data_IF_648802549906
#
_entry.id   IF_648802549906
#
_cell.length_a   1.000
_cell.length_b   1.000
_cell.length_c   1.000
_cell.angle_alpha   90.00
_cell.angle_beta   90.00
_cell.angle_gamma   90.00
#
_symmetry.space_group_name_H-M   'P 1'
#
loop_
_entity.id
_entity.type
_entity.pdbx_description
1 polymer ?
#
# COMPACT_ATOMS: atom_id res chain seq x y z
N UNK A 1 -50.32 17.07 63.91
CA UNK A 1 -51.23 15.36 63.95
C UNK A 1 -51.88 15.13 62.62
N UNK A 2 -51.48 13.73 61.76
CA UNK A 2 -52.01 13.19 61.11
C UNK A 2 -52.55 14.45 59.55
N UNK A 3 -51.75 13.92 58.31
CA UNK A 3 -52.42 13.44 57.01
C UNK A 3 -52.35 12.11 56.48
N UNK A 4 -53.01 11.15 56.75
CA UNK A 4 -52.50 9.86 56.16
C UNK A 4 -52.75 9.50 54.91
N UNK A 5 -52.09 8.92 54.05
CA UNK A 5 -52.95 7.74 52.54
C UNK A 5 -52.76 8.63 50.75
N UNK A 6 -52.67 7.87 50.06
CA UNK A 6 -52.51 7.04 49.74
C UNK A 6 -52.05 6.54 48.36
N UNK A 7 -50.84 5.82 48.56
CA UNK A 7 -50.30 5.52 46.91
C UNK A 7 -50.60 3.95 46.87
N UNK A 8 -51.05 3.51 46.08
CA UNK A 8 -52.06 2.44 45.69
C UNK A 8 -50.62 1.28 44.69
N UNK A 9 -50.49 0.26 45.42
CA UNK A 9 -49.30 -1.20 45.21
C UNK A 9 -49.92 -1.40 43.81
N UNK A 10 -49.14 -1.91 42.79
CA UNK A 10 -49.62 -2.89 41.58
C UNK A 10 -48.55 -3.85 41.78
N UNK A 11 -48.44 -5.21 42.02
CA UNK A 11 -47.77 -6.42 41.84
C UNK A 11 -47.32 -6.32 40.70
N UNK A 12 -45.85 -6.83 40.40
CA UNK A 12 -45.74 -7.31 38.90
C UNK A 12 -44.29 -8.68 40.53
N UNK A 13 -44.67 -9.55 39.97
CA UNK A 13 -44.39 -10.70 40.32
C UNK A 13 -42.65 -11.05 40.27
N UNK A 14 -42.05 -11.37 41.34
CA UNK A 14 -40.31 -12.04 41.66
C UNK A 14 -40.49 -13.12 40.08
N UNK A 15 -39.73 -12.54 39.16
CA UNK A 15 -38.65 -14.15 38.63
C UNK A 15 -37.28 -13.51 38.71
N UNK A 16 -36.87 -14.61 39.89
CA UNK A 16 -35.37 -14.97 39.92
C UNK A 16 -35.19 -16.09 38.71
N UNK A 17 -33.88 -15.75 38.02
CA UNK A 17 -32.90 -17.06 37.61
C UNK A 17 -32.39 -16.41 35.88
N UNK A 18 -31.61 -15.44 36.34
CA UNK A 18 -30.05 -16.00 36.18
C UNK A 18 -29.47 -14.57 35.71
N UNK A 19 -28.44 -14.70 37.37
CA UNK A 19 -27.40 -13.85 37.51
C UNK A 19 -26.17 -14.37 36.56
N UNK A 20 -25.62 -13.75 35.68
CA UNK A 20 -24.02 -13.61 35.10
C UNK A 20 -23.81 -12.55 34.52
N UNK A 21 -23.87 -11.39 34.01
CA UNK A 21 -23.45 -10.43 33.65
C UNK A 21 -22.42 -9.44 34.08
N UNK A 22 -21.52 -10.37 34.50
CA UNK A 22 -20.04 -9.18 35.65
C UNK A 22 -19.71 -9.25 34.20
N UNK A 23 -19.29 -8.60 33.67
CA UNK A 23 -18.33 -7.55 33.28
C UNK A 23 -17.20 -7.69 33.90
N UNK A 24 -16.37 -8.99 33.59
CA UNK A 24 -14.78 -8.41 34.07
C UNK A 24 -14.27 -7.44 32.72
N UNK A 25 -13.97 -6.08 33.39
CA UNK A 25 -13.21 -5.49 32.34
C UNK A 25 -12.06 -6.20 32.10
N UNK A 26 -11.83 -7.17 31.54
CA UNK A 26 -10.41 -7.79 31.38
C UNK A 26 -10.30 -7.60 29.52
N UNK A 27 -9.42 -6.81 28.85
CA UNK A 27 -9.34 -6.71 27.83
C UNK A 27 -9.29 -8.17 27.26
N UNK A 28 -10.41 -8.48 26.29
CA UNK A 28 -10.35 -9.78 25.35
C UNK A 28 -9.03 -9.06 24.61
N UNK A 29 -7.75 -10.13 24.70
CA UNK A 29 -6.91 -10.14 24.07
C UNK A 29 -7.30 -10.34 22.20
N UNK A 30 -6.70 -9.50 21.71
CA UNK A 30 -6.89 -9.36 20.12
C UNK A 30 -7.28 -10.84 19.75
N UNK A 31 -6.12 -11.68 20.32
CA UNK A 31 -5.91 -13.75 19.30
C UNK A 31 -7.50 -14.07 20.01
N UNK A 32 -8.05 -13.70 21.32
CA UNK A 32 -9.50 -14.52 21.43
C UNK A 32 -10.45 -13.86 20.53
N UNK A 33 -10.44 -12.58 20.40
CA UNK A 33 -11.39 -11.97 19.32
C UNK A 33 -10.88 -12.17 18.10
N UNK A 34 -9.92 -12.15 17.60
CA UNK A 34 -9.56 -12.72 16.14
C UNK A 34 -10.14 -13.94 16.38
N UNK A 35 -9.67 -14.62 17.10
CA UNK A 35 -10.53 -16.42 16.79
C UNK A 35 -12.09 -16.15 17.07
N UNK A 36 -12.39 -15.53 17.68
CA UNK A 36 -14.38 -15.22 17.64
C UNK A 36 -14.59 -15.00 16.22
N UNK A 37 -13.57 -13.61 15.52
CA UNK A 37 -13.90 -13.34 14.26
C UNK A 37 -13.85 -14.23 13.02
N UNK A 38 -13.03 -15.55 13.33
CA UNK A 38 -12.41 -16.60 12.10
C UNK A 38 -14.10 -17.60 12.39
N UNK A 39 -14.14 -17.91 11.20
CA UNK A 39 -14.96 -19.27 11.39
C UNK A 39 -14.50 -20.36 12.51
N UNK A 40 -15.68 -21.07 12.26
CA UNK A 40 -15.70 -22.48 12.90
C UNK A 40 -14.68 -23.14 12.43
N UNK A 41 -13.83 -23.52 13.00
CA UNK A 41 -13.05 -24.90 12.56
C UNK A 41 -13.17 -25.36 11.11
N UNK A 42 -14.37 -26.05 11.21
CA UNK A 42 -14.64 -27.00 10.47
C UNK A 42 -15.23 -25.80 8.86
N UNK A 43 -15.22 -24.73 8.74
CA UNK A 43 -15.25 -24.18 8.04
C UNK A 43 -13.84 -23.30 7.22
N UNK A 44 -13.04 -24.17 7.64
CA UNK A 44 -11.65 -23.85 6.17
C UNK A 44 -12.37 -23.72 4.99
N UNK A 45 -11.61 -22.84 3.98
CA UNK A 45 -11.77 -23.02 2.87
C UNK A 45 -11.67 -24.61 2.05
N UNK A 46 -12.53 -24.74 1.29
CA UNK A 46 -12.64 -25.83 0.95
C UNK A 46 -11.50 -27.12 1.11
N UNK A 47 -11.54 -28.06 2.00
CA UNK A 47 -10.13 -28.78 1.85
C UNK A 47 -8.43 -28.39 1.50
N UNK A 48 -7.56 -29.21 1.84
CA UNK A 48 -6.16 -28.65 1.90
C UNK A 48 -6.10 -28.09 0.24
N UNK A 49 -5.84 -27.04 -0.19
CA UNK A 49 -5.54 -26.70 -1.71
C UNK A 49 -4.76 -27.35 -2.16
N UNK A 50 -5.10 -27.99 -3.39
CA UNK A 50 -4.05 -29.17 -4.11
C UNK A 50 -3.03 -28.25 -4.52
N UNK A 51 -2.83 -27.24 -4.44
CA UNK A 51 -1.23 -26.57 -5.13
C UNK A 51 -1.23 -25.25 -3.80
N UNK A 52 -0.08 -24.62 -4.33
CA UNK A 52 0.17 -23.10 -3.58
C UNK A 52 0.01 -21.98 -4.54
N UNK A 53 -0.48 -20.93 -3.95
CA UNK A 53 -1.56 -20.14 -4.58
C UNK A 53 0.14 -19.26 -5.52
N UNK A 54 -0.13 -19.05 -6.86
CA UNK A 54 0.59 -18.30 -7.50
C UNK A 54 0.55 -17.11 -8.03
N UNK A 55 1.66 -16.33 -8.50
CA UNK A 55 2.07 -15.16 -8.07
C UNK A 55 1.18 -14.71 -9.38
N UNK A 56 0.51 -14.97 -10.66
CA UNK A 56 0.24 -14.41 -11.68
C UNK A 56 -0.70 -15.72 -12.60
N UNK A 57 -0.87 -15.59 -13.73
CA UNK A 57 -1.91 -16.19 -14.16
C UNK A 57 -1.63 -17.59 -15.16
N UNK A 58 -2.00 -18.65 -14.49
CA UNK A 58 -2.14 -20.26 -15.38
C UNK A 58 -2.13 -20.09 -16.58
N UNK A 59 -1.07 -21.26 -17.34
CA UNK A 59 -0.87 -21.49 -18.59
C UNK A 59 -2.37 -21.45 -19.10
N UNK A 60 -3.61 -21.22 -18.74
CA UNK A 60 -5.09 -21.19 -19.29
C UNK A 60 -5.50 -19.59 -18.99
N UNK A 61 -4.21 -19.09 -18.99
CA UNK A 61 -4.65 -17.37 -18.33
C UNK A 61 -5.46 -16.72 -16.88
N UNK A 62 -6.06 -18.15 -16.03
CA UNK A 62 -7.17 -18.37 -15.43
C UNK A 62 -6.27 -17.40 -13.45
N UNK A 63 -6.72 -16.74 -12.99
CA UNK A 63 -5.70 -16.80 -11.83
C UNK A 63 -6.57 -17.53 -10.41
N UNK A 64 -6.00 -17.86 -9.48
CA UNK A 64 -6.22 -18.36 -8.77
C UNK A 64 -7.06 -17.00 -7.63
N UNK A 65 -8.42 -17.99 -6.92
CA UNK A 65 -8.95 -16.68 -6.41
C UNK A 65 -8.57 -17.15 -4.61
N UNK A 66 -7.86 -16.09 -3.97
CA UNK A 66 -7.18 -16.05 -2.70
C UNK A 66 -8.43 -16.63 -1.61
N UNK A 67 -9.43 -16.41 -2.04
CA UNK A 67 -10.62 -16.99 -0.73
C UNK A 67 -10.38 -18.81 -0.77
N UNK A 68 -10.02 -19.31 -1.80
CA UNK A 68 -10.27 -20.88 -1.61
C UNK A 68 -8.85 -21.38 -0.84
N UNK A 69 -7.65 -20.32 -0.44
CA UNK A 69 -6.65 -20.52 0.37
C UNK A 69 -6.66 -19.90 1.73
N UNK A 70 -7.16 -18.74 2.01
CA UNK A 70 -7.46 -17.89 3.38
C UNK A 70 -8.78 -17.51 3.50
N UNK A 71 -8.88 -17.53 5.16
CA UNK A 71 -10.05 -17.51 5.43
C UNK A 71 -10.38 -15.82 5.50
N UNK A 72 -11.94 -15.66 5.27
CA UNK A 72 -12.38 -14.58 5.67
C UNK A 72 -12.32 -14.19 6.54
N UNK A 73 -12.80 -12.57 7.37
CA UNK A 73 -13.07 -12.07 8.45
C UNK A 73 -14.88 -12.50 8.35
N UNK A 74 -14.72 -12.97 9.86
CA UNK A 74 -16.20 -13.43 9.94
C UNK A 74 -17.34 -11.71 9.61
N UNK A 75 -16.55 -10.75 9.71
CA UNK A 75 -16.83 -9.70 9.91
C UNK A 75 -15.99 -8.29 10.20
N UNK A 76 -16.21 -7.12 10.17
CA UNK A 76 -15.33 -5.82 10.51
C UNK A 76 -15.26 -6.16 12.16
N UNK A 77 -13.94 -5.67 12.36
CA UNK A 77 -13.46 -5.37 13.46
C UNK A 77 -14.56 -4.49 14.69
N UNK A 78 -14.48 -4.24 15.36
CA UNK A 78 -15.38 -3.07 16.38
C UNK A 78 -14.63 -2.03 16.10
N UNK A 79 -15.52 -0.99 16.00
CA UNK A 79 -15.03 0.34 15.69
C UNK A 79 -14.54 0.51 17.18
N UNK A 80 -13.32 1.84 16.97
CA UNK A 80 -13.07 2.08 18.44
C UNK A 80 -12.32 3.48 18.21
N UNK A 81 -12.31 4.43 19.39
CA UNK A 81 -12.18 5.74 20.09
C UNK A 81 -11.14 6.10 20.72
N UNK A 82 -9.84 6.79 20.34
CA UNK A 82 -8.99 7.49 21.46
C UNK A 82 -8.74 8.86 21.18
N UNK A 83 -8.69 9.86 22.05
CA UNK A 83 -8.75 11.05 22.31
C UNK A 83 -10.07 11.96 21.49
N UNK A 84 -9.71 12.22 20.18
CA UNK A 84 -10.48 13.11 18.95
C UNK A 84 -10.40 11.63 18.09
N UNK A 85 -9.80 11.10 17.77
CA UNK A 85 -9.66 9.88 16.48
C UNK A 85 -10.86 9.17 16.40
N UNK A 86 -10.96 9.04 15.99
CA UNK A 86 -12.49 7.90 15.55
C UNK A 86 -12.20 6.90 14.40
N UNK A 87 -11.83 5.47 14.69
CA UNK A 87 -11.39 3.70 13.91
C UNK A 87 -12.23 3.25 13.15
N UNK A 88 -12.93 3.37 12.11
CA UNK A 88 -14.25 3.08 11.64
C UNK A 88 -13.52 1.87 10.48
N UNK A 89 -14.14 0.30 10.80
CA UNK A 89 -13.59 -0.34 9.36
C UNK A 89 -14.80 -0.55 8.35
N UNK A 90 -14.51 -1.00 7.35
CA UNK A 90 -15.39 -1.89 6.16
C UNK A 90 -15.98 -3.22 6.20
N UNK A 91 -16.39 -4.13 5.90
CA UNK A 91 -16.91 -5.24 6.06
C UNK A 91 -15.68 -6.09 5.69
N UNK A 92 -14.64 -5.80 5.32
CA UNK A 92 -13.51 -6.38 4.86
C UNK A 92 -12.09 -6.65 5.83
N UNK A 93 -12.79 -5.58 6.82
CA UNK A 93 -11.85 -5.09 8.69
C UNK A 93 -10.62 -4.40 7.33
N UNK A 94 -10.87 -3.65 6.33
CA UNK A 94 -9.52 -2.60 6.53
C UNK A 94 -10.47 -1.37 7.08
N UNK A 95 -9.10 -0.52 7.46
CA UNK A 95 -9.87 1.01 7.60
C UNK A 95 -10.53 1.93 6.60
N UNK A 96 -11.48 2.20 7.11
CA UNK A 96 -12.29 3.29 6.12
C UNK A 96 -11.06 3.71 5.36
N UNK A 97 -11.78 3.53 3.97
CA UNK A 97 -10.98 3.62 2.65
C UNK A 97 -10.67 5.28 2.46
N UNK A 98 -11.76 6.08 3.28
CA UNK A 98 -11.46 7.16 3.32
C UNK A 98 -11.09 7.92 4.02
N UNK A 99 -10.51 7.31 5.36
CA UNK A 99 -9.54 8.21 6.53
C UNK A 99 -8.39 8.10 6.00
N UNK A 100 -7.46 8.91 6.39
CA UNK A 100 -6.86 9.52 6.33
C UNK A 100 -5.86 9.85 7.27
N UNK A 101 -4.55 9.63 7.98
CA UNK A 101 -3.43 9.53 8.79
C UNK A 101 -3.47 10.88 9.25
N UNK A 102 -3.54 12.08 9.99
CA UNK A 102 -3.07 13.25 10.57
C UNK A 102 -1.71 12.03 11.49
N UNK A 103 -0.58 12.93 12.04
CA UNK A 103 0.32 12.55 13.02
C UNK A 103 -0.79 12.52 14.31
N UNK A 104 -0.90 13.18 14.59
CA UNK A 104 -1.78 13.07 16.16
C UNK A 104 -2.76 11.40 16.04
N UNK A 105 -3.18 11.57 15.24
CA UNK A 105 -4.40 10.43 14.98
C UNK A 105 -3.78 8.96 14.61
N UNK A 106 -2.47 9.39 14.10
CA UNK A 106 -1.69 8.01 13.56
C UNK A 106 -1.02 7.27 15.13
N UNK A 107 -0.86 8.37 15.79
CA UNK A 107 -0.23 8.00 17.31
C UNK A 107 -1.50 7.47 18.10
N UNK A 108 -2.31 8.32 17.99
CA UNK A 108 -3.82 7.42 18.61
C UNK A 108 -3.71 6.24 18.36
N UNK A 109 -3.76 5.64 16.96
CA UNK A 109 -3.85 4.45 16.43
C UNK A 109 -2.66 3.50 17.38
N UNK A 110 -2.01 3.68 16.84
CA UNK A 110 -0.39 3.12 17.86
C UNK A 110 -0.82 3.00 19.11
N UNK A 111 -1.84 3.39 19.44
CA UNK A 111 -1.91 2.38 21.19
C UNK A 111 -3.25 1.12 20.66
N UNK A 112 -3.42 0.97 19.51
CA UNK A 112 -3.94 -0.43 19.69
C UNK A 112 -3.01 -1.45 20.12
N UNK A 113 -3.00 -2.38 21.05
CA UNK A 113 -2.31 -3.08 21.54
C UNK A 113 -1.74 -4.38 20.83
N UNK A 114 -2.54 -4.57 20.03
CA UNK A 114 -2.28 -5.15 19.21
C UNK A 114 -1.59 -5.13 17.57
N UNK A 115 -1.62 -4.12 17.45
CA UNK A 115 -1.22 -3.32 16.40
C UNK A 115 0.23 -3.80 15.80
N UNK A 116 0.68 -4.46 14.82
CA UNK A 116 2.08 -4.72 14.68
C UNK A 116 2.35 -3.71 13.20
N UNK A 117 3.06 -3.33 12.89
CA UNK A 117 3.92 -2.67 11.52
C UNK A 117 4.55 -3.45 10.93
N UNK A 118 3.90 -4.00 10.22
CA UNK A 118 4.93 -4.75 8.84
C UNK A 118 5.17 -4.53 7.70
N UNK A 119 6.72 -4.13 7.99
CA UNK A 119 7.69 -3.24 6.59
C UNK A 119 7.48 -4.90 5.54
N UNK A 120 7.24 -4.19 4.67
CA UNK A 120 6.77 -5.14 2.96
C UNK A 120 7.30 -4.31 2.26
N UNK A 121 7.94 -5.46 0.89
CA UNK A 121 7.63 -4.75 -0.19
C UNK A 121 6.99 -4.77 -1.01
N UNK A 122 5.99 -3.91 -2.03
CA UNK A 122 4.98 -3.88 -2.41
C UNK A 122 4.90 -4.71 -3.78
N UNK A 123 3.68 -5.72 -3.23
CA UNK A 123 3.97 -6.89 -4.48
C UNK A 123 3.96 -6.51 -5.77
N UNK A 124 3.94 -7.40 -7.00
CA UNK A 124 4.00 -7.11 -8.36
C UNK A 124 3.03 -7.90 -8.91
N UNK A 125 1.94 -7.55 -9.63
CA UNK A 125 0.81 -8.32 -10.08
C UNK A 125 -0.48 -8.89 -8.92
N UNK A 126 -0.21 -8.54 -7.86
CA UNK A 126 -1.09 -9.07 -6.91
C UNK A 126 -2.76 -7.95 -6.55
N UNK A 127 -2.65 -6.86 -7.88
CA UNK A 127 -3.85 -5.79 -7.41
C UNK A 127 -5.48 -6.45 -7.36
N UNK A 128 -5.42 -7.76 -7.54
CA UNK A 128 -6.98 -8.66 -7.75
C UNK A 128 -6.73 -9.12 -6.03
N UNK A 129 -6.00 -9.01 -5.19
CA UNK A 129 -6.25 -9.75 -3.78
C UNK A 129 -6.29 -8.71 -2.75
N UNK A 130 -6.05 -7.54 -3.26
CA UNK A 130 -6.80 -6.26 -2.59
C UNK A 130 -8.20 -6.25 -2.11
N UNK A 131 -9.06 -6.15 -0.88
CA UNK A 131 -10.47 -5.81 -1.31
C UNK A 131 -10.96 -4.95 -2.09
N UNK A 132 -10.31 -3.39 -1.86
CA UNK A 132 -10.94 -2.66 -3.43
C UNK A 132 -9.15 -1.80 -3.80
N UNK A 133 -8.98 -2.73 -4.82
CA UNK A 133 -8.23 -2.81 -5.70
C UNK A 133 -7.55 -1.07 -5.60
N UNK A 134 -8.63 -0.37 -6.18
CA UNK A 134 -8.02 1.14 -5.92
C UNK A 134 -7.74 1.73 -5.19
N UNK A 135 -8.46 1.34 -4.05
CA UNK A 135 -8.08 2.42 -2.34
C UNK A 135 -7.30 1.62 -1.68
N UNK A 136 -7.13 0.67 -1.63
CA UNK A 136 -6.33 0.01 -0.48
C UNK A 136 -5.30 -0.01 -0.18
N UNK A 137 -3.90 -0.41 -1.60
CA UNK A 137 -2.71 0.01 -1.57
C UNK A 137 -2.77 1.17 -1.63
N UNK A 138 -2.93 2.01 -1.03
CA UNK A 138 -2.97 4.18 -1.15
C UNK A 138 -2.60 3.97 0.28
N UNK A 139 -1.44 4.54 0.42
CA UNK A 139 -0.62 5.59 1.80
C UNK A 139 -1.94 5.87 2.53
N UNK A 140 -2.21 5.85 3.51
CA UNK A 140 -2.90 6.25 4.30
C UNK A 140 -2.71 7.84 5.36
N UNK A 141 -1.63 7.97 4.92
CA UNK A 141 -0.94 9.76 5.45
C UNK A 141 -1.83 10.81 4.76
N UNK A 142 -2.18 11.83 5.56
CA UNK A 142 -2.92 13.05 4.55
C UNK A 142 -1.68 13.82 4.37
N UNK A 143 -0.46 13.85 4.59
CA UNK A 143 0.46 15.00 4.24
C UNK A 143 1.49 13.69 2.98
N UNK A 144 1.18 12.70 2.80
CA UNK A 144 1.61 11.83 1.53
C UNK A 144 1.83 12.20 0.69
N UNK A 145 3.19 12.82 0.12
CA UNK A 145 3.11 13.47 -1.15
C UNK A 145 3.18 13.24 -2.14
N UNK A 146 3.47 11.35 -2.43
CA UNK A 146 3.29 10.43 -3.51
C UNK A 146 1.62 11.39 -4.50
N UNK A 147 2.07 11.24 -5.75
CA UNK A 147 0.59 11.34 -6.86
C UNK A 147 -0.32 10.26 -6.49
N UNK A 148 -1.23 10.48 -6.10
CA UNK A 148 -2.59 10.08 -5.60
C UNK A 148 -2.47 8.99 -4.52
N UNK A 149 -1.63 9.28 -3.74
CA UNK A 149 -1.04 7.80 -2.53
C UNK A 149 -0.50 7.04 -3.38
N UNK A 150 -0.69 6.51 -4.26
CA UNK A 150 0.01 5.87 -4.90
C UNK A 150 1.46 5.00 -4.03
N UNK A 151 1.42 3.86 -3.51
CA UNK A 151 2.82 3.39 -3.33
C UNK A 151 2.57 2.20 -4.75
N UNK A 152 4.12 2.03 -5.24
CA UNK A 152 4.69 1.50 -6.44
C UNK A 152 5.02 0.40 -6.13
N UNK A 153 5.16 -0.43 -6.96
CA UNK A 153 5.49 -1.89 -7.10
C UNK A 153 6.96 -1.84 -6.74
N UNK A 154 7.16 -3.06 -5.71
CA UNK A 154 8.89 -3.02 -5.43
C UNK A 154 9.65 -1.68 -4.52
N UNK A 155 8.41 -0.89 -4.38
CA UNK A 155 8.58 0.22 -3.22
C UNK A 155 8.57 -0.43 -1.70
N UNK A 156 8.84 0.42 -0.38
CA UNK A 156 8.69 -0.46 0.59
C UNK A 156 7.61 0.31 1.42
N UNK A 157 6.56 -0.32 2.16
CA UNK A 157 5.91 -0.17 2.32
C UNK A 157 5.48 -0.97 4.25
N UNK A 158 4.75 0.03 4.50
CA UNK A 158 3.71 -0.70 6.21
C UNK A 158 2.69 -1.18 6.31
N UNK A 159 2.49 -2.53 6.30
CA UNK A 159 1.31 -2.70 6.56
C UNK A 159 0.65 -2.65 8.43
N UNK A 160 -0.42 -2.32 8.20
CA UNK A 160 -1.09 -1.74 9.95
C UNK A 160 -1.97 -2.86 9.89
N UNK A 161 -0.88 -4.53 10.87
CA UNK A 161 -1.38 -5.52 10.57
C UNK A 161 -2.24 -5.55 12.65
N UNK A 162 -3.67 -5.52 12.56
CA UNK A 162 -4.35 -5.64 13.86
C UNK A 162 -4.84 -7.48 14.19
N UNK A 163 -4.19 -7.92 13.43
CA UNK A 163 -4.32 -9.68 13.80
C UNK A 163 -2.99 -10.17 13.19
N UNK A 164 -1.99 -10.11 13.90
CA UNK A 164 -0.74 -10.46 13.66
C UNK A 164 -0.55 -11.90 13.47
N UNK A 165 -1.09 -12.28 14.15
CA UNK A 165 -1.14 -14.27 15.08
C UNK A 165 -1.78 -14.58 13.91
N UNK A 166 -2.34 -14.12 12.45
CA UNK A 166 -3.44 -14.56 12.15
C UNK A 166 -2.80 -14.78 10.32
N UNK A 167 -2.03 -13.60 10.23
CA UNK A 167 -1.58 -13.13 9.16
C UNK A 167 -0.87 -13.94 8.82
N UNK A 168 -0.78 -14.13 7.23
CA UNK A 168 -0.37 -14.66 6.20
C UNK A 168 -0.11 -16.67 6.31
N UNK A 169 -1.12 -17.12 7.49
CA UNK A 169 -1.40 -18.82 7.50
C UNK A 169 -2.66 -18.39 7.20
N UNK A 170 -3.54 -17.80 7.88
CA UNK A 170 -5.03 -18.17 8.18
C UNK A 170 -5.98 -16.85 7.19
N UNK A 171 -4.75 -15.89 7.37
CA UNK A 171 -5.74 -14.20 6.68
C UNK A 171 -5.07 -13.96 5.86
N UNK A 172 -5.50 -14.22 4.64
CA UNK A 172 -4.72 -13.17 3.09
C UNK A 172 -3.60 -11.95 3.82
N UNK A 173 -2.38 -12.29 3.42
CA UNK A 173 -1.58 -11.41 3.96
C UNK A 173 -1.92 -9.96 3.07
N UNK A 174 -3.15 -9.74 2.46
CA UNK A 174 -3.32 -8.82 1.43
C UNK A 174 -4.71 -7.93 2.49
N UNK A 175 -4.81 -8.65 2.99
CA UNK A 175 -6.33 -8.19 4.13
C UNK A 175 -5.27 -7.66 5.25
N UNK A 176 -5.24 -5.98 5.29
CA UNK A 176 -4.88 -5.69 6.64
C UNK A 176 -5.86 -4.40 6.94
N UNK A 177 -5.72 -3.47 7.93
CA UNK A 177 -6.02 -2.49 8.28
C UNK A 177 -5.69 -1.33 7.13
N UNK A 178 -4.55 -1.06 6.63
CA UNK A 178 -4.64 -0.62 5.42
C UNK A 178 -2.66 -0.64 5.25
N UNK A 179 -2.19 0.31 4.54
CA UNK A 179 -0.75 0.73 4.01
C UNK A 179 -0.20 2.14 4.50
N UNK A 180 0.74 2.19 5.03
CA UNK A 180 1.78 3.46 4.21
C UNK A 180 2.57 3.42 3.70
N UNK A 181 3.63 4.27 2.84
CA UNK A 181 4.86 4.37 2.66
C UNK A 181 5.91 4.11 3.76
N UNK A 182 6.54 3.53 3.67
CA UNK A 182 7.95 3.40 4.95
C UNK A 182 8.71 4.76 5.05
N UNK A 183 8.92 5.65 3.93
CA UNK A 183 9.10 6.66 3.88
C UNK A 183 8.06 7.70 4.93
N UNK A 184 6.68 7.89 4.50
CA UNK A 184 5.81 8.74 5.21
C UNK A 184 5.69 8.29 6.67
N UNK A 185 6.08 7.00 7.09
CA UNK A 185 6.03 6.55 8.59
C UNK A 185 7.58 7.27 9.48
N UNK A 186 8.06 6.88 8.85
CA UNK A 186 9.70 7.47 9.39
C UNK A 186 9.56 9.41 9.63
N UNK A 187 9.76 9.87 8.68
CA UNK A 187 8.82 11.21 8.43
C UNK A 187 8.13 11.27 9.49
N UNK A 188 6.93 10.67 9.72
CA UNK A 188 5.91 11.04 10.74
C UNK A 188 5.83 10.75 12.38
N UNK A 189 6.89 9.56 12.36
CA UNK A 189 7.34 9.27 13.64
C UNK A 189 8.84 9.83 13.97
N UNK A 190 9.60 10.19 13.33
CA UNK A 190 10.93 9.85 13.96
C UNK A 190 11.72 8.64 14.26
N UNK A 191 12.29 9.06 14.39
CA UNK A 191 13.51 7.89 14.50
C UNK A 191 13.41 7.37 16.03
N UNK A 192 13.05 8.45 17.04
CA UNK A 192 13.04 7.75 18.35
C UNK A 192 11.86 7.14 18.66
N UNK A 193 10.39 7.49 18.28
CA UNK A 193 9.46 6.38 18.04
C UNK A 193 9.75 5.54 17.11
N UNK A 194 10.45 5.55 16.57
CA UNK A 194 10.67 3.93 15.01
C UNK A 194 11.45 3.25 16.18
N UNK A 195 12.65 3.63 16.50
CA UNK A 195 13.34 2.78 17.32
C UNK A 195 12.35 2.35 18.47
N UNK A 196 11.62 2.35 19.29
CA UNK A 196 10.71 2.13 20.65
C UNK A 196 9.92 1.04 20.55
N UNK A 197 9.29 1.58 18.81
CA UNK A 197 8.60 0.42 18.25
C UNK A 197 8.70 -0.42 17.87
N UNK A 198 10.18 -0.51 17.34
CA UNK A 198 11.20 -1.87 16.99
C UNK A 198 11.71 -2.54 18.44
N UNK A 199 11.63 -1.61 19.16
CA UNK A 199 12.33 -2.70 20.66
C UNK A 199 11.21 -3.16 21.20
N UNK A 200 10.10 -2.51 20.92
CA UNK A 200 8.23 -3.43 21.21
C UNK A 200 8.17 -4.45 20.73
N UNK A 201 8.62 -4.93 19.43
CA UNK A 201 8.46 -5.69 18.68
C UNK A 201 7.50 -5.18 17.42
N UNK A 202 6.76 -4.19 18.21
CA UNK A 202 5.58 -3.54 16.95
C UNK A 202 6.48 -3.36 15.59
N UNK A 203 7.27 -2.73 14.84
CA UNK A 203 7.21 -2.49 13.94
C UNK A 203 8.85 -3.67 13.23
N UNK A 204 8.56 -4.54 12.52
CA UNK A 204 9.12 -5.23 12.13
C UNK A 204 8.81 -5.56 10.75
N UNK A 205 10.17 -6.57 10.00
CA UNK A 205 10.60 -6.87 8.85
C UNK A 205 9.27 -8.05 8.75
N UNK A 206 8.74 -7.52 7.79
CA UNK A 206 7.90 -9.32 7.05
C UNK A 206 9.06 -10.52 6.64
N UNK A 207 9.14 -11.19 7.76
CA UNK A 207 10.17 -12.69 7.43
C UNK A 207 9.22 -13.91 7.18
N UNK A 208 8.38 -13.58 7.94
CA UNK A 208 7.15 -14.66 7.63
C UNK A 208 7.37 -15.74 6.06
N UNK A 209 7.20 -17.04 6.83
CA UNK A 209 6.72 -18.05 5.63
C UNK A 209 5.39 -17.93 5.57
N UNK A 210 5.03 -17.77 4.07
CA UNK A 210 3.30 -17.58 3.46
C UNK A 210 3.41 -19.15 3.48
N UNK A 211 2.44 -20.09 3.96
CA UNK A 211 2.77 -21.34 3.53
C UNK A 211 1.67 -22.21 2.31
N UNK A 212 0.73 -20.97 1.97
CA UNK A 212 -0.66 -20.90 1.01
C UNK A 212 0.39 -20.40 -0.59
N UNK A 213 1.33 -19.34 -0.19
CA UNK A 213 2.16 -19.18 -1.43
C UNK A 213 3.26 -19.61 -1.89
N UNK A 214 3.02 -20.14 -3.12
CA UNK A 214 4.27 -20.72 -4.05
C UNK A 214 5.41 -20.22 -3.50
N UNK A 215 5.61 -18.77 -3.97
CA UNK A 215 6.37 -17.65 -3.50
C UNK A 215 6.13 -16.61 -2.86
N UNK A 216 6.85 -16.11 -1.58
CA UNK A 216 6.06 -14.61 -1.04
C UNK A 216 6.28 -13.32 -2.28
N UNK A 217 5.15 -13.11 -1.87
CA UNK A 217 4.79 -11.51 -2.80
C UNK A 217 5.50 -10.85 -2.45
N UNK A 218 5.52 -10.59 -1.17
CA UNK A 218 6.51 -9.28 -0.48
C UNK A 218 7.76 -9.34 0.47
N UNK A 219 8.13 -10.76 -0.11
CA UNK A 219 9.59 -10.86 0.33
C UNK A 219 10.56 -10.20 0.78
N UNK A 220 10.76 -9.48 1.82
CA UNK A 220 12.08 -8.55 1.55
C UNK A 220 13.57 -9.35 1.64
N UNK A 221 13.54 -10.95 2.58
CA UNK A 221 14.99 -11.55 2.70
C UNK A 221 16.00 -11.03 1.38
N UNK A 222 17.18 -10.57 0.99
CA UNK A 222 17.59 -10.65 -0.05
C UNK A 222 18.46 -11.46 -0.51
N UNK A 223 19.63 -11.57 -1.59
CA UNK A 223 20.68 -12.43 -1.24
C UNK A 223 21.25 -12.70 0.37
N UNK A 224 21.64 -13.81 0.60
CA UNK A 224 21.80 -13.56 2.20
C UNK A 224 23.55 -13.21 1.98
N UNK A 225 23.28 -12.01 2.30
CA UNK A 225 25.09 -11.39 2.03
C UNK A 225 24.23 -9.80 2.78
N UNK A 226 25.62 -8.98 3.47
CA UNK A 226 25.53 -7.96 4.17
C UNK A 226 24.90 -6.65 3.63
N UNK A 227 25.21 -7.04 2.31
CA UNK A 227 24.48 -5.80 1.00
C UNK A 227 23.06 -6.05 1.09
N UNK A 228 22.43 -7.26 2.18
CA UNK A 228 21.21 -6.88 1.65
C UNK A 228 19.56 -6.07 2.14
N UNK A 229 19.03 -5.67 1.89
CA UNK A 229 18.00 -5.03 2.58
C UNK A 229 17.21 -5.50 3.87
N UNK A 230 17.59 -6.26 4.05
CA UNK A 230 17.02 -6.92 5.54
C UNK A 230 18.57 -6.82 6.24
N UNK A 231 19.79 -6.73 6.44
CA UNK A 231 21.00 -6.60 6.90
C UNK A 231 21.16 -5.18 7.11
N UNK A 232 20.38 -4.15 6.04
CA UNK A 232 20.78 -3.36 6.09
C UNK A 232 19.12 -2.08 7.22
N UNK A 233 18.42 -2.97 7.44
CA UNK A 233 17.39 -2.74 8.55
C UNK A 233 17.79 -3.19 9.89
N UNK A 234 18.59 -4.03 9.88
CA UNK A 234 19.29 -4.23 10.88
C UNK A 234 20.47 -3.58 11.66
N UNK A 235 21.48 -2.91 10.77
CA UNK A 235 22.33 -2.00 10.64
C UNK A 235 21.50 -0.37 11.03
N UNK A 236 20.65 -0.12 10.38
CA UNK A 236 19.84 1.31 10.81
C UNK A 236 19.48 1.11 12.38
N UNK A 237 18.67 0.06 12.55
CA UNK A 237 18.24 0.00 14.26
C UNK A 237 19.76 0.46 14.99
N UNK A 238 20.40 0.12 14.82
CA UNK A 238 22.01 -0.40 15.58
C UNK A 238 22.54 1.26 15.31
N UNK A 239 22.54 2.05 14.42
CA UNK A 239 23.05 3.31 14.52
C UNK A 239 22.17 3.60 14.83
N UNK A 240 20.57 4.07 14.92
CA UNK A 240 19.63 4.95 15.53
C UNK A 240 19.91 4.67 16.78
N UNK A 241 19.69 4.05 17.55
CA UNK A 241 20.13 3.68 18.94
C UNK A 241 21.55 4.12 19.37
N UNK A 242 22.49 4.45 18.81
CA UNK A 242 23.65 5.26 19.02
C UNK A 242 23.42 6.39 18.52
N UNK A 243 22.30 7.42 18.04
CA UNK A 243 22.02 8.74 17.63
C UNK A 243 21.31 8.70 18.33
N UNK A 244 20.93 8.62 19.39
CA UNK A 244 19.76 8.69 20.39
C UNK A 244 20.40 8.51 21.51
N UNK A 245 21.86 7.81 21.60
CA UNK A 245 22.35 7.73 22.76
C UNK A 245 23.16 8.87 23.20
N UNK A 246 23.93 9.57 22.07
CA UNK A 246 25.09 10.31 22.05
C UNK A 246 24.42 11.61 21.50
N UNK A 247 23.34 11.80 21.94
CA UNK A 247 22.59 13.27 21.39
C UNK A 247 23.25 14.14 19.96
N UNK A 248 23.66 13.26 18.88
CA UNK A 248 23.57 13.51 17.71
C UNK A 248 22.74 13.49 16.75
N UNK A 249 22.71 14.74 15.97
CA UNK A 249 21.47 15.03 15.77
C UNK A 249 20.65 14.02 14.62
N UNK A 250 19.13 13.77 14.71
CA UNK A 250 18.04 12.55 14.24
C UNK A 250 18.55 13.37 12.55
N UNK A 251 18.69 11.91 11.98
CA UNK A 251 18.48 11.83 10.08
C UNK A 251 17.23 12.56 9.97
N UNK A 252 17.39 13.77 9.63
CA UNK A 252 15.98 14.74 9.26
C UNK A 252 15.55 14.61 7.89
N UNK A 253 16.62 14.12 6.70
CA UNK A 253 15.74 14.09 5.41
C UNK A 253 17.38 13.28 4.57
N UNK A 254 16.89 12.31 3.68
CA UNK A 254 17.66 11.94 2.78
C UNK A 254 18.12 10.72 2.99
N UNK A 255 19.58 10.82 2.73
CA UNK A 255 20.72 9.38 2.89
C UNK A 255 20.65 8.64 3.83
N UNK A 256 19.95 9.05 5.07
CA UNK A 256 20.18 8.26 6.89
C UNK A 256 18.79 7.99 6.70
N UNK A 257 17.65 7.84 6.09
CA UNK A 257 15.87 7.85 6.39
C UNK A 257 15.89 5.90 6.20
N UNK A 258 15.36 5.35 6.77
CA UNK A 258 15.98 3.71 7.10
C UNK A 258 15.46 3.48 5.72
N UNK A 259 14.12 3.93 5.02
CA UNK A 259 13.45 3.70 3.57
C UNK A 259 14.63 3.92 2.55
N UNK A 260 15.70 4.67 2.61
CA UNK A 260 16.52 4.69 2.05
C UNK A 260 17.71 3.40 1.97
N UNK A 261 17.73 3.25 3.21
CA UNK A 261 19.28 2.43 3.76
C UNK A 261 18.61 0.89 3.11
N UNK A 262 16.71 0.46 3.10
CA UNK A 262 16.41 -0.56 2.64
C UNK A 262 16.84 -0.40 1.49
N UNK A 263 16.00 0.63 0.51
CA UNK A 263 16.64 0.70 -0.63
C UNK A 263 17.91 0.68 -1.33
N UNK A 264 18.75 1.06 -0.81
CA UNK A 264 20.48 0.72 -1.14
C UNK A 264 20.32 -0.95 -0.81
N UNK A 265 19.93 -1.48 0.24
CA UNK A 265 20.33 -2.82 -0.22
C UNK A 265 19.55 -3.13 -1.10
N UNK A 266 18.45 -3.14 -1.14
CA UNK A 266 18.14 -3.63 -2.73
C UNK A 266 18.80 -3.22 -4.14
N UNK A 267 19.54 -1.88 -3.71
CA UNK A 267 20.12 -2.27 -5.25
C UNK A 267 21.25 -2.40 -5.43
N UNK A 268 21.98 -2.33 -4.28
CA UNK A 268 23.37 -3.36 -4.28
C UNK A 268 23.09 -4.75 -4.54
N UNK A 269 22.26 -5.47 -3.65
CA UNK A 269 22.48 -6.69 -3.67
C UNK A 269 20.99 -7.68 -5.28
N UNK A 270 21.32 -6.55 -6.20
CA UNK A 270 20.34 -6.87 -7.51
C UNK A 270 21.21 -7.95 -8.40
N UNK A 271 20.72 -8.98 -8.82
CA UNK A 271 21.06 -9.62 -9.82
C UNK A 271 21.80 -8.52 -11.41
N UNK A 272 22.88 -8.60 -11.77
CA UNK A 272 23.30 -8.27 -13.11
C UNK A 272 21.53 -7.83 -14.01
N UNK A 273 21.06 -9.35 -14.31
CA UNK A 273 20.02 -9.44 -15.05
C UNK A 273 18.80 -8.43 -14.58
N UNK A 274 18.75 -8.39 -13.36
CA UNK A 274 18.03 -7.10 -12.69
C UNK A 274 18.05 -6.07 -13.31
N UNK A 275 19.49 -5.39 -12.78
CA UNK A 275 19.71 -4.53 -12.71
C UNK A 275 19.44 -4.00 -14.42
N UNK A 276 20.16 -4.65 -15.07
CA UNK A 276 20.13 -4.26 -16.75
C UNK A 276 18.49 -4.10 -16.92
N UNK A 277 17.48 -4.88 -16.34
CA UNK A 277 15.86 -4.94 -16.87
C UNK A 277 15.12 -3.53 -15.59
N UNK A 278 15.92 -2.86 -14.92
CA UNK A 278 16.23 -1.47 -14.02
C UNK A 278 15.99 -0.75 -14.69
N UNK A 279 17.45 -0.66 -15.16
CA UNK A 279 18.06 0.85 -16.66
C UNK A 279 16.81 0.83 -17.14
N UNK A 280 16.23 -0.18 -17.87
CA UNK A 280 15.34 -0.15 -19.53
C UNK A 280 13.74 0.99 -18.19
N UNK A 281 13.77 0.38 -17.26
CA UNK A 281 12.50 1.72 -16.81
C UNK A 281 12.50 2.71 -16.53
N UNK A 282 13.95 3.52 -16.68
CA UNK A 282 14.36 5.10 -16.82
C UNK A 282 13.32 5.66 -15.64
N UNK A 283 12.07 6.57 -15.89
CA UNK A 283 12.13 7.19 -14.42
C UNK A 283 11.20 6.29 -13.60
N UNK A 284 10.65 5.04 -13.64
CA UNK A 284 10.18 3.96 -12.91
C UNK A 284 10.99 3.36 -12.40
N UNK A 285 12.49 3.61 -12.59
CA UNK A 285 13.09 2.77 -11.34
C UNK A 285 13.34 3.64 -9.97
N UNK A 286 13.29 2.85 -8.88
CA UNK A 286 13.15 3.38 -7.91
C UNK A 286 15.00 3.67 -7.19
N UNK A 287 15.47 3.08 -7.73
CA UNK A 287 17.08 3.90 -7.11
C UNK A 287 17.87 5.17 -7.66
N UNK A 288 16.42 5.57 -8.46
CA UNK A 288 16.27 6.82 -8.85
C UNK A 288 16.31 8.03 -7.59
N UNK A 289 15.24 7.96 -7.02
CA UNK A 289 14.42 8.20 -6.01
C UNK A 289 14.52 7.50 -4.74
N UNK A 290 15.41 6.56 -4.72
CA UNK A 290 15.47 6.02 -3.21
C UNK A 290 14.72 5.64 -2.51
N UNK A 291 13.16 5.17 -2.95
CA UNK A 291 11.86 5.14 -2.65
C UNK A 291 11.30 6.73 -1.69
N UNK A 292 11.75 7.84 -1.74
CA UNK A 292 11.66 8.67 -1.67
C UNK A 292 10.45 9.76 -2.76
N UNK A 293 8.94 9.69 -2.44
CA UNK A 293 8.52 9.87 -2.64
C UNK A 293 7.90 11.45 -3.67
N UNK A 294 9.03 12.19 -2.81
CA UNK A 294 9.19 13.87 -3.21
C UNK A 294 9.54 14.24 -4.39
N UNK A 295 11.07 12.93 -3.92
CA UNK A 295 12.23 13.17 -4.85
C UNK A 295 11.80 12.45 -6.44
N UNK A 296 10.90 11.63 -6.19
CA UNK A 296 10.27 10.92 -7.35
C UNK A 296 9.20 11.82 -8.43
N UNK A 297 8.57 12.39 -7.44
CA UNK A 297 7.75 13.44 -7.96
C UNK A 297 8.60 14.55 -8.78
N UNK A 298 9.41 15.21 -7.94
CA UNK A 298 10.81 16.23 -8.69
C UNK A 298 11.09 15.65 -10.00
N UNK A 299 11.84 14.05 -10.37
CA UNK A 299 12.32 13.78 -11.21
C UNK A 299 11.47 13.73 -12.38
N UNK A 300 9.89 13.25 -11.42
CA UNK A 300 8.89 13.31 -12.74
C UNK A 300 8.66 14.63 -13.77
N UNK A 301 8.57 15.90 -12.70
CA UNK A 301 8.53 17.56 -13.25
C UNK A 301 9.50 17.40 -14.06
N UNK A 302 10.65 17.45 -13.95
CA UNK A 302 11.84 17.99 -14.62
C UNK A 302 11.75 17.19 -16.07
N UNK A 303 11.73 15.66 -15.72
CA UNK A 303 11.65 15.10 -17.25
C UNK A 303 10.74 15.36 -18.01
N UNK A 304 9.41 16.01 -17.16
CA UNK A 304 8.30 16.24 -18.27
C UNK A 304 8.58 17.42 -19.16
N UNK A 305 9.23 19.10 -18.28
CA UNK A 305 9.74 19.74 -18.64
C UNK A 305 10.72 19.40 -19.88
N UNK A 306 12.00 18.85 -19.25
CA UNK A 306 13.06 18.59 -20.34
C UNK A 306 12.72 18.13 -21.63
N UNK A 307 11.63 17.14 -21.62
CA UNK A 307 10.54 16.91 -22.80
C UNK A 307 9.95 17.89 -23.35
N UNK A 308 9.50 18.94 -22.89
CA UNK A 308 8.80 19.65 -23.38
C UNK A 308 9.87 20.67 -24.29
N UNK A 309 10.72 21.05 -23.32
CA UNK A 309 11.92 21.84 -24.17
C UNK A 309 12.59 21.33 -25.31
N UNK A 310 12.58 20.06 -25.53
CA UNK A 310 13.02 19.06 -26.57
C UNK A 310 12.56 19.57 -27.66
N UNK A 311 11.10 19.09 -27.69
CA UNK A 311 9.83 19.26 -28.44
C UNK A 311 9.85 20.68 -29.12
N UNK A 312 10.10 21.90 -28.01
CA UNK A 312 9.98 23.57 -28.97
C UNK A 312 11.41 23.58 -29.30
N UNK A 313 12.57 22.82 -28.95
CA UNK A 313 13.39 23.19 -30.06
C UNK A 313 13.42 22.66 -31.03
N UNK A 314 12.74 21.31 -31.57
CA UNK A 314 13.19 20.88 -32.67
C UNK A 314 11.68 21.60 -33.21
N UNK A 315 10.51 21.91 -32.97
CA UNK A 315 9.63 22.96 -33.78
C UNK A 315 10.58 24.05 -34.16
N UNK A 316 11.40 24.58 -33.13
CA UNK A 316 11.94 26.37 -33.73
C UNK A 316 12.89 26.00 -34.56
N UNK A 317 13.90 24.79 -34.95
CA UNK A 317 14.82 24.52 -35.64
C UNK A 317 13.94 24.06 -37.06
N UNK A 318 12.83 23.28 -37.07
CA UNK A 318 11.84 22.97 -38.47
C UNK A 318 11.71 24.44 -38.81
N UNK A 319 11.43 25.41 -37.86
CA UNK A 319 10.55 26.24 -38.83
C UNK A 319 11.84 27.49 -39.40
N UNK A 320 12.92 27.35 -38.81
CA UNK A 320 14.32 27.99 -39.20
C UNK A 320 14.62 27.59 -40.14
N UNK A 321 14.76 26.22 -40.71
CA UNK A 321 15.10 25.30 -41.75
C UNK A 321 13.97 25.83 -43.28
N UNK A 322 12.88 25.53 -42.60
CA UNK A 322 11.55 26.33 -43.26
C UNK A 322 11.50 27.51 -44.21
N UNK A 323 12.16 28.62 -43.13
CA UNK A 323 12.11 30.10 -43.41
C UNK A 323 13.90 30.00 -44.57
N UNK A 324 14.75 29.31 -43.80
CA UNK A 324 15.68 29.24 -44.89
C UNK A 324 15.77 28.61 -46.28
N UNK A 325 14.63 27.86 -46.44
CA UNK A 325 14.09 26.89 -47.43
C UNK A 325 13.62 27.57 -48.54
N UNK A 326 12.50 28.95 -48.09
CA UNK A 326 11.73 29.50 -48.87
C UNK A 326 12.35 30.98 -49.31
N UNK A 327 14.11 31.25 -49.64
CA UNK A 327 14.94 32.41 -50.18
C UNK A 327 15.52 31.32 -51.20
N UNK A 328 15.54 30.25 -52.03
CA UNK A 328 16.09 29.79 -52.75
C UNK A 328 15.15 28.63 -53.48
N UNK A 329 14.89 30.20 -55.06
CA UNK A 329 15.38 28.77 -56.35
C UNK A 329 13.63 28.39 -56.57
N UNK A 330 13.29 29.96 -57.41
CA UNK A 330 12.21 29.12 -58.11
C UNK A 330 13.13 28.56 -59.67
N UNK A 331 13.28 27.48 -59.51
CA UNK A 331 13.47 26.23 -60.82
C UNK A 331 12.13 25.49 -61.02
N UNK A 332 11.75 25.62 -62.33
CA UNK A 332 10.47 24.74 -62.95
C UNK A 332 10.90 23.59 -63.40
N UNK A 333 10.13 22.55 -63.12
CA UNK A 333 10.55 20.77 -63.44
C UNK A 333 8.74 20.42 -63.40
N UNK A 334 8.82 19.86 -64.98
CA UNK A 334 8.06 19.14 -65.60
C UNK A 334 7.61 17.79 -64.87
N UNK A 335 6.33 17.55 -65.09
CA UNK A 335 5.62 16.30 -65.03
C UNK A 335 6.38 15.03 -65.54
N UNK A 336 6.41 13.87 -65.50
CA UNK A 336 5.42 13.02 -65.21
C UNK A 336 6.07 11.51 -64.35
N UNK A 337 5.82 10.08 -64.15
CA UNK A 337 4.80 9.74 -63.62
C UNK A 337 5.79 8.26 -62.50
N UNK A 338 4.52 8.01 -61.52
CA UNK A 338 4.22 6.59 -61.11
C UNK A 338 5.05 5.96 -60.17
N UNK A 339 5.16 6.01 -58.88
CA UNK A 339 5.01 4.22 -58.39
C UNK A 339 4.31 4.27 -57.12
N UNK A 340 2.74 3.54 -57.05
CA UNK A 340 2.40 2.72 -55.33
C UNK A 340 3.23 2.29 -55.05
N UNK A 341 3.38 2.00 -53.86
CA UNK A 341 3.45 0.83 -53.10
C UNK A 341 3.18 1.16 -51.24
N UNK A 342 2.25 1.09 -51.17
CA UNK A 342 1.74 1.27 -49.57
C UNK A 342 1.83 0.54 -48.52
N UNK A 343 1.74 1.58 -47.32
CA UNK A 343 1.55 0.84 -46.09
C UNK A 343 1.36 2.00 -45.29
N UNK A 344 0.07 1.67 -45.14
CA UNK A 344 -0.56 1.89 -43.61
C UNK A 344 0.12 1.81 -42.63
N UNK A 345 -0.06 2.69 -41.69
CA UNK A 345 0.12 2.67 -40.86
C UNK A 345 -1.21 2.43 -39.91
N UNK A 346 -1.54 1.27 -39.12
CA UNK A 346 -2.88 1.32 -37.95
C UNK A 346 -2.88 2.35 -36.88
N UNK A 347 -3.50 2.95 -37.07
CA UNK A 347 -4.61 3.55 -35.78
C UNK A 347 -4.25 2.67 -34.47
N UNK A 348 -3.34 3.37 -33.36
CA UNK A 348 -4.15 2.89 -32.17
C UNK A 348 -5.32 4.17 -31.04
N UNK A 349 -6.36 3.29 -31.80
CA UNK A 349 -7.51 4.40 -31.04
C UNK A 349 -7.18 4.06 -28.96
N UNK A 350 -7.14 5.33 -29.03
CA UNK A 350 -7.28 6.05 -27.46
C UNK A 350 -8.67 5.53 -27.40
N UNK A 351 -9.25 4.97 -26.29
CA UNK A 351 -10.84 4.87 -25.82
C UNK A 351 -10.89 5.74 -24.52
N UNK A 352 -11.43 7.34 -25.24
CA UNK A 352 -11.97 7.65 -24.49
C UNK A 352 -13.02 7.46 -24.21
N UNK A 353 -13.14 6.89 -22.80
CA UNK A 353 -15.04 6.75 -22.52
C UNK A 353 -15.07 7.76 -21.58
N UNK A 354 -16.33 9.04 -22.57
CA UNK A 354 -17.20 9.73 -22.13
C UNK A 354 -18.40 9.81 -21.43
N UNK A 355 -17.60 10.33 -20.11
CA UNK A 355 -18.80 10.61 -18.76
C UNK A 355 -20.05 12.12 -19.35
N UNK A 356 -21.08 11.68 -20.41
CA UNK A 356 -21.69 12.42 -20.55
C UNK A 356 -23.09 11.57 -20.41
N UNK A 357 -24.42 11.34 -19.40
CA UNK A 357 -25.54 11.04 -18.82
C UNK A 357 -26.39 11.95 -19.99
N UNK A 358 -27.47 11.19 -20.33
CA UNK A 358 -28.65 11.90 -19.97
C UNK A 358 -30.07 11.02 -19.26
N UNK A 359 -31.16 11.16 -18.67
CA UNK A 359 -32.63 10.75 -18.66
C UNK A 359 -33.28 10.68 -19.59
N UNK A 360 -33.93 8.97 -19.93
CA UNK A 360 -35.31 8.79 -20.33
C UNK A 360 -35.99 8.31 -19.47
N UNK A 361 -37.72 9.18 -19.08
CA UNK A 361 -39.07 8.38 -18.50
C UNK A 361 -39.11 8.39 -19.77
N UNK A 362 -40.13 6.94 -20.13
CA UNK A 362 -41.72 6.71 -20.26
C UNK A 362 -41.78 5.52 -20.25
N UNK A 363 -43.20 4.84 -19.58
CA UNK A 363 -44.39 4.09 -19.57
C UNK A 363 -43.77 2.24 -20.53
N UNK A 364 -43.85 1.58 -19.48
CA UNK A 364 -45.45 0.67 -19.25
C UNK A 364 -45.14 0.37 -17.98
#
# INVERSE_FOLDING_TARGET
METSQIATQMPMHLGHGNSAFSLRNNPISSAELARSLLPPKSAAPHGRPLHKLRRGRGRDGSRDDPNEFYWRLRGPPPSWAHGRSFFHYTCEGELNLLYKFGEEAFLDYLRQPELVLLIQRTPTLHNHRYPNHLLSPKCRFRQCRALHHTINRGEFRVALSEHPSLYGGMLDPFHCAGYVHLYCLESTLGVRKMVELHNQNRLVVHTHTLPMEEKDPMYIKGVPDEAGPYSRYIKWFSLAESWLNNSLHEPVEGDKTLNWYMTKGVVESQLPCQNRARQKRQLADFAKHMGNPEEKIRLRCANKAAKADKLRQEEAHGRTQAREGSQGGFRSRSRSPVCEKGRMPAHRQRDELLLMGQPGDDDK
#
